data_IF_870930915976
#
_entry.id   IF_870930915976
#
_cell.length_a   1.000
_cell.length_b   1.000
_cell.length_c   1.000
_cell.angle_alpha   90.00
_cell.angle_beta   90.00
_cell.angle_gamma   90.00
#
_symmetry.space_group_name_H-M   'P 1'
#
loop_
_entity.id
_entity.type
_entity.pdbx_description
1 polymer ?
#
# COMPACT_ATOMS: atom_id res chain seq x y z
N UNK A 1 -44.93 -12.69 -14.97
CA UNK A 1 -44.38 -13.76 -14.03
C UNK A 1 -43.25 -13.18 -15.13
N UNK A 2 -42.51 -12.95 -15.29
CA UNK A 2 -41.02 -13.43 -15.69
C UNK A 2 -39.55 -13.22 -14.64
N UNK A 3 -39.41 -14.65 -14.71
CA UNK A 3 -38.29 -15.22 -13.61
C UNK A 3 -37.25 -13.83 -13.57
N UNK A 4 -36.86 -13.84 -12.19
CA UNK A 4 -36.06 -13.39 -11.52
C UNK A 4 -34.64 -14.32 -11.41
N UNK A 5 -33.82 -13.71 -12.70
CA UNK A 5 -32.66 -14.91 -12.80
C UNK A 5 -31.67 -14.45 -11.93
N UNK A 6 -31.47 -15.61 -11.74
CA UNK A 6 -29.96 -15.66 -10.83
C UNK A 6 -28.98 -15.05 -11.27
N UNK A 7 -28.86 -13.54 -10.56
CA UNK A 7 -27.56 -12.64 -10.45
C UNK A 7 -26.70 -13.75 -9.66
N UNK A 8 -25.83 -14.70 -10.45
CA UNK A 8 -24.61 -15.39 -9.73
C UNK A 8 -23.91 -14.82 -9.16
N UNK A 9 -23.82 -14.38 -8.15
CA UNK A 9 -22.85 -14.02 -6.58
C UNK A 9 -21.83 -14.16 -7.42
N UNK A 10 -20.65 -13.03 -8.13
CA UNK A 10 -19.48 -13.43 -9.02
C UNK A 10 -18.81 -14.12 -7.62
N UNK A 11 -18.41 -15.42 -7.49
CA UNK A 11 -17.47 -16.28 -6.64
C UNK A 11 -15.66 -15.72 -7.07
N UNK A 12 -14.80 -15.30 -6.09
CA UNK A 12 -13.63 -15.21 -6.49
C UNK A 12 -13.00 -16.40 -7.17
N UNK A 13 -13.71 -17.81 -6.57
CA UNK A 13 -13.09 -19.01 -7.75
C UNK A 13 -13.38 -18.82 -8.96
N UNK A 14 -14.67 -18.06 -9.41
CA UNK A 14 -15.15 -17.91 -10.86
C UNK A 14 -13.87 -17.19 -11.40
N UNK A 15 -14.22 -15.61 -11.04
CA UNK A 15 -13.20 -15.10 -11.90
C UNK A 15 -11.66 -15.79 -12.16
N UNK A 16 -10.84 -16.33 -11.26
CA UNK A 16 -9.42 -16.43 -11.78
C UNK A 16 -9.65 -18.10 -12.58
N UNK A 17 -10.64 -18.84 -12.55
CA UNK A 17 -10.98 -19.85 -13.58
C UNK A 17 -11.30 -19.05 -15.08
N UNK A 18 -11.73 -18.01 -14.62
CA UNK A 18 -12.06 -17.26 -16.46
C UNK A 18 -10.92 -16.87 -16.70
N UNK A 19 -10.23 -16.12 -15.92
CA UNK A 19 -8.52 -15.60 -16.45
C UNK A 19 -7.44 -16.96 -16.80
N UNK A 20 -7.59 -17.94 -16.04
CA UNK A 20 -6.69 -19.12 -16.85
C UNK A 20 -7.49 -19.90 -18.22
N UNK A 21 -8.97 -19.85 -17.95
CA UNK A 21 -9.42 -20.20 -19.45
C UNK A 21 -9.14 -18.97 -20.08
N UNK A 22 -8.59 -17.97 -20.41
CA UNK A 22 -8.85 -16.88 -21.67
C UNK A 22 -10.11 -16.81 -21.67
N UNK A 23 -11.00 -16.61 -20.74
CA UNK A 23 -12.89 -16.63 -21.05
C UNK A 23 -12.65 -14.75 -21.33
N UNK A 24 -12.60 -13.91 -22.19
CA UNK A 24 -12.33 -12.64 -22.78
C UNK A 24 -13.28 -11.90 -22.31
N UNK A 25 -14.74 -12.55 -22.81
CA UNK A 25 -16.13 -11.99 -23.14
C UNK A 25 -16.67 -12.08 -21.88
N UNK A 26 -16.72 -12.95 -21.10
CA UNK A 26 -17.01 -13.25 -19.37
C UNK A 26 -16.43 -11.92 -19.00
N UNK A 27 -15.27 -11.85 -19.20
CA UNK A 27 -14.50 -11.23 -17.76
C UNK A 27 -14.84 -9.54 -17.91
N UNK A 28 -15.26 -9.49 -19.61
CA UNK A 28 -15.52 -7.96 -19.98
C UNK A 28 -16.61 -7.34 -19.87
N UNK A 29 -17.70 -8.60 -19.90
CA UNK A 29 -18.97 -8.08 -19.59
C UNK A 29 -18.99 -8.39 -17.61
N UNK A 30 -18.14 -8.14 -16.82
CA UNK A 30 -18.42 -8.24 -15.84
C UNK A 30 -17.36 -6.75 -15.17
N UNK A 31 -16.88 -6.09 -16.34
CA UNK A 31 -16.07 -4.85 -15.42
C UNK A 31 -17.33 -3.64 -15.82
N UNK A 32 -17.21 -3.23 -14.91
CA UNK A 32 -17.87 -1.72 -14.80
C UNK A 32 -17.89 -0.90 -15.49
N UNK A 33 -18.44 -0.03 -16.26
CA UNK A 33 -18.76 1.16 -17.38
C UNK A 33 -17.17 2.03 -17.84
N UNK A 34 -16.80 2.30 -16.44
CA UNK A 34 -15.69 3.13 -16.45
C UNK A 34 -14.02 2.16 -16.79
N UNK A 35 -14.91 0.92 -16.26
CA UNK A 35 -13.49 0.03 -16.80
C UNK A 35 -13.53 -0.16 -18.10
N UNK A 36 -14.58 -0.92 -18.52
CA UNK A 36 -14.61 -0.60 -20.14
C UNK A 36 -13.99 0.29 -21.25
N UNK A 37 -14.47 1.56 -20.64
CA UNK A 37 -14.14 3.18 -21.09
C UNK A 37 -12.83 3.04 -21.24
N UNK A 38 -11.81 2.10 -20.54
CA UNK A 38 -10.61 2.38 -20.29
C UNK A 38 -9.75 1.49 -20.73
N UNK A 39 -10.44 0.75 -21.46
CA UNK A 39 -9.77 -1.49 -21.50
C UNK A 39 -10.49 -1.89 -22.22
N UNK A 40 -10.51 -1.57 -23.48
CA UNK A 40 -11.28 -2.11 -25.05
C UNK A 40 -11.16 -3.98 -24.62
N UNK A 41 -11.63 -4.97 -25.03
CA UNK A 41 -12.00 -6.12 -24.96
C UNK A 41 -10.57 -6.51 -26.19
N UNK A 42 -9.84 -6.20 -26.81
CA UNK A 42 -9.01 -6.20 -27.61
C UNK A 42 -8.21 -5.98 -26.89
N UNK A 43 -7.41 -5.18 -25.89
CA UNK A 43 -6.58 -4.75 -25.03
C UNK A 43 -6.56 -6.08 -24.36
N UNK A 44 -7.56 -6.26 -23.52
CA UNK A 44 -7.80 -7.42 -22.75
C UNK A 44 -7.33 -8.81 -23.36
N UNK A 45 -7.95 -8.92 -24.00
CA UNK A 45 -7.61 -10.55 -25.22
C UNK A 45 -6.23 -10.59 -25.06
N UNK A 46 -5.33 -9.73 -25.47
CA UNK A 46 -3.88 -9.14 -25.95
C UNK A 46 -2.78 -9.29 -24.35
N UNK A 47 -3.31 -8.17 -23.09
CA UNK A 47 -3.05 -8.65 -22.47
C UNK A 47 -2.96 -10.05 -21.89
N UNK A 48 -3.98 -10.90 -21.69
CA UNK A 48 -4.44 -12.01 -20.81
C UNK A 48 -3.74 -13.71 -21.56
N UNK A 49 -3.76 -13.41 -22.92
CA UNK A 49 -2.71 -14.07 -24.06
C UNK A 49 -1.58 -13.75 -23.66
N UNK A 50 -0.89 -13.21 -23.38
CA UNK A 50 0.83 -12.74 -23.15
C UNK A 50 0.82 -13.19 -21.21
N UNK A 51 0.16 -13.20 -21.05
CA UNK A 51 0.45 -13.01 -19.28
C UNK A 51 0.03 -14.64 -19.07
N UNK A 52 -1.14 -16.04 -19.46
CA UNK A 52 -0.64 -16.95 -19.69
C UNK A 52 0.26 -17.41 -20.10
N UNK A 53 0.83 -17.08 -20.62
CA UNK A 53 2.16 -17.90 -21.21
C UNK A 53 3.29 -18.04 -20.23
N UNK A 54 2.83 -17.33 -19.27
CA UNK A 54 3.65 -17.26 -17.93
C UNK A 54 3.05 -18.27 -16.80
N UNK A 55 2.16 -18.39 -16.58
CA UNK A 55 1.60 -19.31 -15.80
C UNK A 55 0.08 -19.51 -15.90
N UNK A 56 -1.03 -20.36 -16.07
CA UNK A 56 -2.17 -20.73 -15.81
C UNK A 56 -2.49 -21.34 -14.52
N UNK A 57 -2.10 -21.48 -13.52
CA UNK A 57 -2.62 -22.18 -12.25
C UNK A 57 -2.50 -20.91 -11.62
N UNK A 58 -3.38 -20.49 -10.50
CA UNK A 58 -3.18 -19.95 -9.46
C UNK A 58 -3.76 -19.85 -7.72
N UNK A 59 -2.98 -19.63 -6.81
CA UNK A 59 -3.40 -19.79 -5.74
C UNK A 59 -4.05 -18.51 -5.21
N UNK A 60 -5.54 -18.40 -4.29
CA UNK A 60 -5.42 -16.90 -3.62
C UNK A 60 -4.19 -17.06 -2.54
N UNK A 61 -4.19 -15.85 -2.58
CA UNK A 61 -2.72 -15.79 -1.25
C UNK A 61 -3.48 -14.17 -0.65
N UNK A 62 -4.49 -13.57 -0.97
CA UNK A 62 -4.80 -12.32 -0.37
C UNK A 62 -6.20 -12.13 -0.67
N UNK A 63 -7.06 -11.57 0.23
CA UNK A 63 -8.65 -11.14 0.06
C UNK A 63 -8.75 -9.59 1.08
N UNK A 64 -8.50 -8.67 0.71
CA UNK A 64 -8.39 -7.38 1.05
C UNK A 64 -10.14 -7.02 0.79
N UNK A 65 -10.60 -6.45 2.65
CA UNK A 65 -12.25 -5.39 2.31
C UNK A 65 -11.37 -3.75 2.38
N UNK A 66 -11.69 -3.40 1.36
CA UNK A 66 -11.84 -1.62 2.32
C UNK A 66 -12.29 -0.87 1.35
N UNK A 67 -13.07 0.16 2.41
CA UNK A 67 -13.86 1.29 1.25
C UNK A 67 -14.98 0.35 0.52
N UNK A 68 -15.52 0.08 0.56
CA UNK A 68 -16.76 -1.28 -0.07
C UNK A 68 -16.41 -1.73 -1.06
N UNK A 69 -15.09 -1.61 -1.13
CA UNK A 69 -14.53 -3.02 -2.45
C UNK A 69 -13.70 -4.26 -1.92
N UNK A 70 -13.67 -5.29 -2.62
CA UNK A 70 -12.97 -6.54 -2.60
C UNK A 70 -11.71 -6.76 -3.70
N UNK A 71 -10.88 -6.55 -2.98
CA UNK A 71 -9.94 -7.00 -3.68
C UNK A 71 -9.05 -8.49 -3.85
N UNK A 72 -8.92 -9.22 -4.52
CA UNK A 72 -8.60 -10.26 -4.25
C UNK A 72 -7.00 -10.38 -5.26
N UNK A 73 -6.06 -11.31 -4.26
CA UNK A 73 -4.63 -11.38 -4.74
C UNK A 73 -4.51 -12.98 -5.13
N UNK A 74 -4.01 -13.05 -6.53
CA UNK A 74 -3.88 -14.25 -6.53
C UNK A 74 -2.18 -14.77 -6.86
N UNK A 75 -1.38 -15.74 -6.96
CA UNK A 75 0.07 -15.41 -6.69
C UNK A 75 -0.33 -17.41 -7.70
N UNK A 76 0.52 -17.35 -8.78
CA UNK A 76 0.69 -18.67 -9.80
C UNK A 76 1.74 -19.48 -9.17
N UNK A 77 1.25 -20.35 -9.34
CA UNK A 77 2.19 -21.82 -8.21
C UNK A 77 3.27 -21.82 -8.39
N UNK A 78 3.64 -21.64 -9.97
CA UNK A 78 5.16 -21.15 -10.07
C UNK A 78 5.75 -20.60 -9.62
N UNK A 79 5.08 -19.28 -8.73
CA UNK A 79 5.95 -17.87 -7.68
C UNK A 79 6.42 -16.57 -9.31
N UNK A 80 5.74 -17.13 -10.54
CA UNK A 80 6.53 -16.03 -11.48
C UNK A 80 5.32 -15.38 -11.83
N UNK A 81 4.29 -15.18 -11.57
CA UNK A 81 3.02 -14.27 -11.97
C UNK A 81 2.55 -14.11 -10.84
N UNK A 82 1.86 -13.10 -10.84
CA UNK A 82 0.53 -12.85 -10.27
C UNK A 82 -1.05 -11.69 -10.59
N UNK A 83 -1.75 -12.27 -9.94
CA UNK A 83 -3.12 -11.53 -10.60
C UNK A 83 -3.76 -10.62 -9.34
N UNK A 84 -3.96 -9.43 -9.23
CA UNK A 84 -5.24 -8.72 -8.60
C UNK A 84 -6.46 -8.74 -9.53
N UNK A 85 -7.42 -8.55 -8.51
CA UNK A 85 -8.72 -8.22 -8.69
C UNK A 85 -9.69 -7.62 -7.93
N UNK A 86 -10.24 -6.00 -8.29
CA UNK A 86 -10.82 -5.81 -7.42
C UNK A 86 -12.30 -5.47 -7.52
N UNK A 87 -13.25 -5.95 -7.00
CA UNK A 87 -14.70 -5.73 -7.07
C UNK A 87 -15.23 -4.39 -6.46
N UNK A 88 -16.16 -3.42 -6.88
CA UNK A 88 -16.75 -2.81 -6.04
C UNK A 88 -18.29 -3.31 -5.48
N UNK A 89 -18.72 -2.58 -4.84
CA UNK A 89 -20.01 -3.18 -4.05
C UNK A 89 -21.25 -3.76 -4.76
N UNK A 90 -21.06 -3.52 -6.41
CA UNK A 90 -21.90 -4.01 -7.31
C UNK A 90 -21.34 -5.50 -7.77
N UNK A 91 -20.46 -5.90 -7.35
CA UNK A 91 -19.17 -7.02 -7.58
C UNK A 91 -19.07 -6.75 -9.28
N UNK A 92 -19.09 -5.47 -9.56
CA UNK A 92 -18.09 -5.55 -11.06
C UNK A 92 -16.88 -5.20 -10.75
N UNK A 93 -16.33 -5.70 -11.81
CA UNK A 93 -14.55 -5.48 -11.49
C UNK A 93 -14.03 -3.86 -12.19
N UNK A 94 -13.35 -3.70 -11.31
CA UNK A 94 -12.87 -2.13 -11.41
C UNK A 94 -11.76 -2.00 -11.50
N UNK A 95 -10.78 -2.94 -11.50
CA UNK A 95 -9.36 -2.77 -11.88
C UNK A 95 -8.72 -4.34 -11.63
N UNK A 96 -8.20 -4.65 -12.85
CA UNK A 96 -7.40 -5.50 -13.29
C UNK A 96 -6.07 -5.50 -13.34
N UNK A 97 -5.27 -6.06 -12.45
CA UNK A 97 -3.57 -6.33 -12.65
C UNK A 97 -2.81 -7.60 -13.14
N UNK A 98 -2.18 -7.50 -14.22
CA UNK A 98 -1.67 -9.00 -14.10
C UNK A 98 -0.40 -8.68 -14.32
N UNK A 99 0.99 -9.17 -13.72
CA UNK A 99 2.51 -9.15 -13.45
C UNK A 99 3.16 -10.27 -13.55
N UNK A 100 4.04 -10.04 -14.29
CA UNK A 100 5.15 -11.13 -13.87
C UNK A 100 5.60 -10.44 -12.51
N UNK A 101 6.31 -11.74 -11.97
CA UNK A 101 6.44 -11.19 -10.36
C UNK A 101 8.04 -11.61 -10.59
N UNK A 102 8.90 -10.07 -10.15
CA UNK A 102 10.60 -10.76 -10.07
C UNK A 102 11.01 -12.04 -8.96
N UNK A 103 11.30 -13.31 -9.49
CA UNK A 103 11.97 -13.78 -8.41
C UNK A 103 12.93 -13.11 -7.30
N UNK A 104 12.59 -13.03 -6.01
CA UNK A 104 13.03 -12.65 -5.29
C UNK A 104 14.67 -11.93 -4.99
N UNK A 105 14.79 -10.89 -5.25
CA UNK A 105 16.56 -10.27 -5.51
C UNK A 105 16.76 -10.09 -3.80
N UNK A 106 17.63 -10.68 -3.85
CA UNK A 106 18.04 -11.12 -1.54
C UNK A 106 18.00 -9.44 -1.39
N UNK A 107 17.14 -9.49 -0.54
CA UNK A 107 17.05 -7.84 -0.10
C UNK A 107 17.88 -8.30 1.76
N UNK A 108 18.25 -6.92 1.95
CA UNK A 108 18.85 -6.99 2.80
C UNK A 108 18.23 -6.47 3.91
N UNK A 109 18.52 -7.29 5.23
CA UNK A 109 17.73 -7.11 6.59
C UNK A 109 18.36 -5.44 6.91
N UNK A 110 17.55 -5.41 8.05
CA UNK A 110 18.15 -4.20 8.97
C UNK A 110 18.79 -5.25 10.30
N UNK A 111 20.03 -4.28 10.63
CA UNK A 111 20.80 -4.89 11.58
C UNK A 111 20.14 -4.68 13.31
N UNK A 112 19.36 -4.02 13.28
CA UNK A 112 18.79 -4.21 14.33
C UNK A 112 17.02 -4.31 14.40
N UNK A 113 16.37 -4.29 15.47
CA UNK A 113 15.31 -4.26 15.25
C UNK A 113 14.16 -2.96 15.34
N UNK A 114 13.29 -2.77 14.91
CA UNK A 114 11.80 -2.40 14.85
C UNK A 114 11.08 -2.15 15.10
N UNK A 115 10.01 -1.09 15.82
CA UNK A 115 8.53 -1.30 15.82
C UNK A 115 7.87 -0.69 14.57
N UNK A 116 6.75 -1.16 14.59
CA UNK A 116 5.75 0.13 13.66
C UNK A 116 5.79 1.31 14.23
N UNK A 117 6.01 2.68 13.28
CA UNK A 117 5.65 3.82 14.07
C UNK A 117 4.47 4.72 13.95
N UNK A 118 3.60 3.83 14.64
CA UNK A 118 2.22 4.33 15.02
C UNK A 118 1.64 3.17 16.05
N UNK A 119 0.90 3.80 17.25
CA UNK A 119 0.57 3.62 18.13
C UNK A 119 -1.08 3.03 17.69
N UNK A 120 -1.35 1.65 18.22
CA UNK A 120 -2.89 1.14 18.22
C UNK A 120 -2.97 0.24 16.88
N UNK A 121 -4.01 0.03 16.32
CA UNK A 121 -4.47 -0.93 15.99
C UNK A 121 -4.11 -0.35 14.58
N UNK A 122 -3.33 -0.41 13.07
CA UNK A 122 -3.38 -0.29 11.96
C UNK A 122 -3.75 -0.62 10.99
N UNK A 123 -3.52 -0.42 9.70
CA UNK A 123 -3.96 -1.14 8.47
C UNK A 123 -2.78 -0.82 7.69
N UNK A 124 -2.15 -2.10 7.07
CA UNK A 124 -1.12 -1.79 6.12
C UNK A 124 -2.11 -2.38 4.44
N UNK A 125 -1.89 -0.49 3.80
CA UNK A 125 -2.39 -0.56 2.61
C UNK A 125 -1.35 -0.58 1.86
N UNK A 126 -0.12 -0.75 1.84
CA UNK A 126 0.86 -1.50 1.14
C UNK A 126 1.96 -1.56 2.24
N UNK A 127 2.53 -2.70 1.61
CA UNK A 127 4.17 -3.56 2.41
C UNK A 127 3.82 -5.13 1.92
N UNK A 128 5.10 -5.12 1.40
CA UNK A 128 5.78 -6.73 0.97
C UNK A 128 6.46 -6.61 0.23
N UNK A 129 7.23 -8.08 -0.71
CA UNK A 129 8.14 -8.22 -1.48
C UNK A 129 7.66 -8.43 -2.98
N UNK A 130 6.63 -7.97 -3.28
CA UNK A 130 6.09 -7.99 -4.63
C UNK A 130 5.24 -6.56 -5.10
N UNK A 131 5.28 -6.56 -5.91
CA UNK A 131 4.49 -5.09 -6.88
C UNK A 131 2.57 -5.13 -6.29
N UNK A 132 2.27 -6.27 -6.42
CA UNK A 132 0.84 -6.45 -6.32
C UNK A 132 0.33 -6.31 -4.99
N UNK A 133 1.82 -6.24 -3.70
CA UNK A 133 1.54 -6.33 -2.24
C UNK A 133 2.02 -4.69 -1.98
N UNK A 134 2.56 -4.46 -2.96
CA UNK A 134 3.49 -3.04 -2.79
C UNK A 134 3.65 -1.95 -3.93
N UNK A 135 3.13 -0.75 -4.01
CA UNK A 135 3.72 -0.44 -5.05
C UNK A 135 5.04 0.76 -5.41
N UNK A 136 5.51 0.70 -3.99
CA UNK A 136 7.25 1.18 -3.66
C UNK A 136 8.02 0.11 -4.52
N UNK A 137 7.73 -1.10 -4.40
CA UNK A 137 8.73 -2.55 -4.34
C UNK A 137 9.59 -2.15 -6.23
N UNK A 138 8.89 -1.59 -6.97
CA UNK A 138 10.19 -1.34 -7.80
C UNK A 138 10.89 -0.32 -7.57
N UNK A 139 10.67 1.01 -6.65
CA UNK A 139 11.84 1.82 -6.57
C UNK A 139 12.56 1.48 -5.22
N UNK A 140 14.11 0.82 -5.83
CA UNK A 140 14.82 0.99 -4.98
C UNK A 140 15.36 1.29 -3.52
N UNK A 141 14.97 2.52 -3.61
CA UNK A 141 14.63 3.34 -2.26
C UNK A 141 14.01 3.76 -1.79
N UNK A 142 12.46 2.83 -1.84
CA UNK A 142 11.20 2.51 -1.34
C UNK A 142 10.98 1.26 -1.49
N UNK A 143 11.61 0.43 -2.26
CA UNK A 143 11.48 -1.29 -2.17
C UNK A 143 10.83 -1.70 -1.05
N UNK A 144 11.34 -1.45 0.47
CA UNK A 144 10.37 -2.52 1.39
C UNK A 144 9.83 -1.30 2.49
N UNK A 145 9.31 -0.06 1.60
CA UNK A 145 8.30 0.48 2.73
C UNK A 145 7.15 0.12 2.45
N UNK A 146 6.32 0.70 3.55
CA UNK A 146 4.55 0.41 4.12
C UNK A 146 4.17 2.03 4.09
N UNK A 147 3.08 1.63 3.94
CA UNK A 147 2.20 2.88 3.75
C UNK A 147 0.87 2.16 4.88
N UNK A 148 0.65 3.04 6.11
CA UNK A 148 0.00 2.53 7.44
C UNK A 148 -1.04 3.29 7.30
N UNK A 149 -2.35 2.79 7.53
CA UNK A 149 -3.82 3.99 7.61
C UNK A 149 -4.49 2.94 8.87
N UNK A 150 -5.67 3.35 9.18
CA UNK A 150 -6.20 2.70 10.20
C UNK A 150 -7.90 2.40 9.73
N UNK A 151 -8.84 1.53 10.07
CA UNK A 151 -9.84 0.68 9.31
C UNK A 151 -10.51 0.66 10.51
N UNK A 152 -11.83 1.42 10.22
CA UNK A 152 -13.12 0.86 10.99
C UNK A 152 -14.15 0.19 10.20
N UNK A 153 -14.49 -1.14 10.57
CA UNK A 153 -15.54 -1.73 10.05
C UNK A 153 -14.87 -1.68 8.18
N UNK A 154 -13.62 -2.30 7.64
CA UNK A 154 -13.41 -2.11 6.58
C UNK A 154 -13.56 -0.71 5.80
N UNK A 155 -13.80 0.47 6.63
CA UNK A 155 -13.76 2.11 5.93
C UNK A 155 -12.28 2.65 6.82
N UNK A 156 -12.03 3.35 5.81
CA UNK A 156 -10.49 4.20 6.29
C UNK A 156 -10.59 5.47 6.64
N UNK A 157 -11.94 6.04 6.52
CA UNK A 157 -12.84 6.87 6.38
C UNK A 157 -14.67 6.93 6.87
N UNK A 158 -15.08 7.97 8.22
CA UNK A 158 -16.32 8.05 8.23
C UNK A 158 -17.00 9.43 7.63
N UNK A 159 -17.98 9.43 6.80
CA UNK A 159 -18.94 10.15 6.10
C UNK A 159 -18.38 10.56 4.44
N UNK A 160 -17.61 11.26 4.38
CA UNK A 160 -17.07 11.75 2.75
C UNK A 160 -15.63 11.76 3.36
N UNK A 161 -15.11 10.99 1.89
CA UNK A 161 -13.55 11.18 1.81
C UNK A 161 -13.04 12.38 1.31
N UNK A 162 -13.63 13.32 1.37
CA UNK A 162 -13.43 14.90 1.29
C UNK A 162 -12.61 15.59 1.95
N UNK A 163 -12.62 15.18 3.35
CA UNK A 163 -11.91 16.07 4.32
C UNK A 163 -11.04 15.00 4.93
N UNK A 164 -9.72 15.54 5.13
CA UNK A 164 -8.93 14.99 5.90
C UNK A 164 -9.38 14.43 7.43
N UNK A 165 -9.86 15.22 8.09
CA UNK A 165 -10.68 14.70 9.27
C UNK A 165 -11.67 13.66 9.49
N UNK A 166 -12.18 12.92 8.29
CA UNK A 166 -12.70 12.17 8.39
C UNK A 166 -12.02 10.71 8.17
N UNK A 167 -10.72 11.01 8.09
CA UNK A 167 -9.87 9.42 7.89
C UNK A 167 -9.73 9.24 9.45
N UNK A 168 -9.89 8.11 10.01
CA UNK A 168 -9.53 7.49 11.13
C UNK A 168 -8.05 7.42 11.46
N UNK A 169 -6.85 7.74 10.62
CA UNK A 169 -5.70 7.82 10.52
C UNK A 169 -5.02 9.31 10.98
N UNK A 170 -5.95 9.84 10.33
CA UNK A 170 -5.67 11.29 10.43
C UNK A 170 -5.37 12.31 11.81
N UNK A 171 -4.11 12.84 12.23
CA UNK A 171 -4.55 13.42 13.41
C UNK A 171 -3.48 12.48 14.22
N UNK A 172 -3.31 11.44 14.04
CA UNK A 172 -3.14 9.98 14.96
C UNK A 172 -1.80 9.87 15.30
N UNK A 173 -1.44 9.54 16.45
CA UNK A 173 0.44 9.56 16.90
C UNK A 173 1.10 8.57 16.22
N UNK A 174 2.34 9.80 15.94
CA UNK A 174 3.10 9.18 15.26
C UNK A 174 4.63 9.02 16.11
N UNK A 175 5.28 8.00 16.30
CA UNK A 175 6.09 7.56 16.96
C UNK A 175 7.77 7.20 16.61
N UNK A 176 8.61 7.15 17.41
CA UNK A 176 9.97 7.01 16.74
C UNK A 176 10.21 5.02 16.99
N UNK A 177 10.21 4.91 15.40
CA UNK A 177 10.36 3.02 15.45
C UNK A 177 11.68 2.66 16.51
N UNK A 178 12.36 3.36 16.49
CA UNK A 178 13.83 2.81 17.58
C UNK A 178 14.61 4.27 18.09
N UNK A 179 15.34 3.60 19.31
CA UNK A 179 16.32 4.90 19.66
C UNK A 179 16.81 5.50 18.56
N UNK A 180 17.46 6.88 19.05
CA UNK A 180 17.79 7.40 17.77
C UNK A 180 18.00 8.93 17.69
N UNK A 181 18.91 9.58 17.02
CA UNK A 181 19.47 11.21 16.66
C UNK A 181 18.37 11.30 15.56
N UNK A 182 17.26 12.99 15.55
CA UNK A 182 16.72 12.90 14.52
C UNK A 182 17.85 14.01 13.64
N UNK A 183 17.96 13.83 12.18
CA UNK A 183 19.05 14.19 11.52
C UNK A 183 18.40 14.83 10.36
N UNK A 184 17.21 14.42 9.96
CA UNK A 184 16.23 15.66 9.00
C UNK A 184 14.96 16.03 9.63
N UNK A 185 14.47 16.98 9.23
CA UNK A 185 12.88 17.19 8.89
C UNK A 185 12.76 18.20 8.45
N UNK A 186 11.39 18.04 7.40
CA UNK A 186 11.00 18.97 6.73
C UNK A 186 9.16 19.29 7.46
N UNK A 187 8.66 20.93 7.64
CA UNK A 187 7.72 20.91 8.25
C UNK A 187 7.45 22.12 7.33
N UNK A 188 5.66 22.43 7.58
CA UNK A 188 5.16 23.18 6.88
C UNK A 188 4.43 23.01 5.87
N UNK A 189 4.23 21.74 4.93
CA UNK A 189 4.02 21.49 3.98
C UNK A 189 2.25 20.97 4.82
N UNK A 190 1.39 22.02 3.86
CA UNK A 190 -0.02 22.00 4.08
C UNK A 190 -0.14 20.49 3.90
N UNK A 191 -1.20 19.59 4.19
CA UNK A 191 -1.66 18.99 3.88
C UNK A 191 -2.53 19.17 2.52
N UNK A 192 -2.85 18.21 1.44
CA UNK A 192 -3.50 17.86 0.64
C UNK A 192 -4.94 18.24 1.04
N UNK A 193 -6.03 18.23 0.12
CA UNK A 193 -7.21 17.99 0.24
C UNK A 193 -7.67 16.43 -0.39
N UNK A 194 -7.89 15.67 0.46
CA UNK A 194 -8.24 14.10 -0.02
C UNK A 194 -8.52 13.95 -1.68
N UNK A 195 -7.75 13.41 -2.23
CA UNK A 195 -8.40 13.11 -4.01
C UNK A 195 -6.78 13.77 -4.65
N UNK A 196 -6.01 14.90 -4.19
CA UNK A 196 -5.23 15.71 -4.79
C UNK A 196 -3.62 15.45 -4.35
N UNK A 197 -2.49 15.51 -4.62
CA UNK A 197 -1.30 15.27 -3.94
C UNK A 197 -0.36 16.36 -4.90
N UNK A 198 0.45 16.73 -3.84
CA UNK A 198 1.90 17.77 -4.10
C UNK A 198 2.98 16.64 -4.97
N UNK A 199 2.89 17.04 -6.05
CA UNK A 199 4.54 16.05 -6.08
C UNK A 199 5.08 17.14 -6.15
N UNK A 200 5.88 18.69 -5.98
CA UNK A 200 6.48 19.37 -5.50
C UNK A 200 7.45 18.66 -4.54
N UNK A 201 6.83 18.18 -3.63
CA UNK A 201 7.54 17.78 -2.45
C UNK A 201 7.24 16.45 -2.02
N UNK A 202 7.65 15.01 -2.71
CA UNK A 202 7.12 13.86 -2.69
C UNK A 202 6.84 13.47 -1.19
N UNK A 203 7.80 13.89 -0.37
CA UNK A 203 7.79 13.59 0.85
C UNK A 203 6.89 14.28 1.90
N UNK A 204 6.40 15.04 1.43
CA UNK A 204 5.84 16.23 1.88
C UNK A 204 6.21 16.46 3.17
N UNK A 205 6.06 16.55 4.71
CA UNK A 205 6.11 16.97 6.08
C UNK A 205 6.88 15.32 6.30
N UNK A 206 8.12 15.20 6.77
CA UNK A 206 8.77 14.14 7.30
C UNK A 206 10.00 14.40 8.86
N UNK A 207 9.87 13.65 9.39
CA UNK A 207 11.10 13.44 10.17
C UNK A 207 12.17 12.40 10.01
N UNK A 208 13.22 12.23 9.78
CA UNK A 208 14.37 11.06 9.40
C UNK A 208 15.27 10.86 11.01
N UNK A 209 15.41 9.85 11.13
CA UNK A 209 15.93 8.96 12.61
C UNK A 209 17.26 8.48 12.18
N UNK A 210 18.50 9.00 12.56
CA UNK A 210 20.12 7.59 12.66
C UNK A 210 19.43 7.03 13.73
N UNK A 211 20.12 5.78 13.42
CA UNK A 211 19.67 4.78 14.38
C UNK A 211 21.25 4.16 14.67
N UNK A 212 21.30 3.26 15.39
CA UNK A 212 22.55 2.64 15.37
C UNK A 212 22.84 1.91 13.96
N UNK A 213 24.57 1.51 13.86
CA UNK A 213 24.93 0.59 12.66
C UNK A 213 24.40 1.69 11.53
N UNK A 214 24.47 2.95 11.22
CA UNK A 214 23.76 3.43 9.73
C UNK A 214 22.61 3.22 9.40
N UNK A 215 21.37 3.10 10.08
CA UNK A 215 20.65 2.93 9.59
C UNK A 215 19.56 3.82 9.82
N UNK A 216 18.66 4.70 8.61
CA UNK A 216 18.02 5.86 8.99
C UNK A 216 16.20 5.48 8.63
N UNK A 217 15.60 5.90 9.86
CA UNK A 217 14.40 5.55 9.50
C UNK A 217 13.57 7.06 8.64
N UNK A 218 12.66 6.92 7.84
CA UNK A 218 11.58 7.55 7.64
C UNK A 218 10.68 7.61 8.07
N UNK A 219 9.63 8.48 8.28
CA UNK A 219 8.56 8.65 8.72
C UNK A 219 7.79 10.22 7.96
N UNK A 220 6.67 10.22 6.94
CA UNK A 220 6.20 10.88 6.05
C UNK A 220 5.02 10.82 6.00
N UNK A 221 4.75 12.02 4.93
CA UNK A 221 3.33 12.80 5.00
C UNK A 221 2.87 12.97 6.13
N UNK A 222 3.54 13.69 6.94
CA UNK A 222 3.32 13.96 8.54
C UNK A 222 2.18 15.02 8.72
N UNK A 223 1.13 15.48 8.84
CA UNK A 223 0.27 16.84 9.46
C UNK A 223 1.14 17.86 9.68
N UNK A 224 0.61 19.02 9.02
CA UNK A 224 1.82 20.41 9.08
C UNK A 224 1.65 20.74 10.48
N UNK A 225 2.46 21.34 11.00
CA UNK A 225 2.81 21.49 12.19
C UNK A 225 2.28 21.09 13.40
N UNK A 226 2.71 19.62 12.84
CA UNK A 226 2.49 18.70 14.06
C UNK A 226 4.05 17.31 14.25
N UNK A 227 5.28 18.20 13.87
CA UNK A 227 6.26 17.31 13.91
C UNK A 227 6.97 18.47 15.82
N UNK A 228 6.84 16.99 16.77
CA UNK A 228 7.29 18.12 17.98
C UNK A 228 8.76 17.65 18.42
N UNK A 229 9.40 17.49 17.05
CA UNK A 229 11.02 16.80 17.41
C UNK A 229 12.22 18.28 16.43
N UNK A 230 12.88 18.65 16.73
CA UNK A 230 14.12 19.42 16.13
C UNK A 230 15.05 18.50 15.33
N UNK A 231 15.90 18.99 14.21
CA UNK A 231 17.36 17.94 14.45
C UNK A 231 18.71 18.61 15.28
N UNK A 232 18.89 17.44 15.47
CA UNK A 232 19.42 17.00 16.77
C UNK A 232 19.19 16.55 18.05
N UNK A 233 18.11 16.18 18.44
CA UNK A 233 17.42 15.70 19.09
C UNK A 233 17.43 14.35 19.62
N UNK A 234 17.85 13.79 20.98
CA UNK A 234 17.52 12.29 20.56
C UNK A 234 16.22 11.74 20.92
N UNK A 235 16.05 10.84 20.62
CA UNK A 235 14.55 10.15 20.65
C UNK A 235 14.60 8.93 21.37
N UNK A 236 13.69 8.39 22.33
CA UNK A 236 13.54 6.84 22.34
C UNK A 236 12.24 6.20 21.64
N UNK A 237 12.46 4.84 21.03
CA UNK A 237 11.60 4.24 21.02
C UNK A 237 10.04 4.21 21.30
N UNK A 238 9.24 4.38 20.70
CA UNK A 238 7.90 4.77 21.23
C UNK A 238 7.44 6.04 21.30
N UNK A 239 8.78 7.22 21.24
CA UNK A 239 8.01 8.46 21.73
C UNK A 239 7.57 8.92 20.69
N UNK A 240 6.27 10.22 21.27
CA UNK A 240 5.55 11.04 20.20
C UNK A 240 6.64 11.73 19.26
N UNK A 241 6.45 11.86 18.05
CA UNK A 241 7.29 12.82 17.29
C UNK A 241 6.54 13.46 16.59
N UNK A 242 5.61 13.01 16.18
CA UNK A 242 4.52 13.96 15.08
C UNK A 242 3.19 13.49 14.66
N UNK A 243 2.42 13.55 13.95
CA UNK A 243 0.92 13.05 13.88
C UNK A 243 0.62 12.97 12.25
N UNK A 244 0.00 11.65 12.10
CA UNK A 244 -0.20 11.38 10.41
C UNK A 244 -1.28 12.54 9.64
N UNK A 245 -0.46 12.91 8.84
CA UNK A 245 -1.33 13.99 7.79
C UNK A 245 -1.15 13.31 6.61
N UNK A 246 -1.62 14.72 5.06
CA UNK A 246 -1.72 13.86 3.95
C UNK A 246 -0.73 14.87 3.21
N UNK A 247 0.46 15.83 3.57
CA UNK A 247 0.89 16.38 3.15
C UNK A 247 2.16 15.57 2.13
N UNK A 248 2.59 16.35 0.96
CA UNK A 248 3.34 15.65 0.13
C UNK A 248 2.73 14.53 -1.15
N UNK A 249 3.33 13.93 -1.86
CA UNK A 249 2.27 12.80 -3.04
C UNK A 249 1.94 12.21 -2.02
N UNK A 250 0.76 12.18 -1.52
CA UNK A 250 -0.47 11.95 -0.67
C UNK A 250 -1.57 12.18 -1.29
N UNK A 251 -2.54 11.30 -2.11
CA UNK A 251 -3.79 11.70 -2.06
C UNK A 251 -5.19 11.31 -0.83
N UNK A 252 -4.13 10.83 0.02
CA UNK A 252 -5.22 10.35 1.52
C UNK A 252 -4.85 10.31 1.99
N UNK A 253 -5.03 10.25 3.83
CA UNK A 253 -4.38 10.62 4.93
C UNK A 253 -3.84 9.05 5.09
N UNK A 254 -2.44 9.07 5.10
CA UNK A 254 -1.59 7.79 5.83
C UNK A 254 -0.22 7.89 6.48
N UNK A 255 0.13 6.98 7.04
CA UNK A 255 1.80 7.45 7.40
C UNK A 255 2.63 6.03 6.10
N UNK A 256 3.40 7.39 5.91
CA UNK A 256 4.73 6.42 4.65
C UNK A 256 5.70 6.14 5.86
N UNK A 257 6.44 4.94 5.76
CA UNK A 257 7.56 4.54 6.82
C UNK A 257 8.47 3.67 6.29
N UNK A 258 9.83 3.77 6.21
CA UNK A 258 10.64 2.90 5.67
C UNK A 258 11.72 2.95 6.28
N UNK A 259 12.84 2.10 6.35
CA UNK A 259 14.29 1.77 6.77
C UNK A 259 15.49 1.85 5.82
N UNK A 260 16.20 3.06 5.94
CA UNK A 260 17.10 3.45 4.27
C UNK A 260 18.45 2.78 4.99
N UNK A 261 19.13 3.18 3.80
CA UNK A 261 20.86 3.00 4.46
C UNK A 261 21.48 4.50 3.84
N UNK A 262 20.65 5.20 3.43
CA UNK A 262 21.35 6.67 3.30
C UNK A 262 20.48 7.98 3.69
N UNK A 263 20.58 9.00 4.25
CA UNK A 263 20.21 10.15 4.94
C UNK A 263 19.28 10.47 3.47
N UNK A 264 19.99 10.90 2.69
CA UNK A 264 19.56 11.59 0.95
C UNK A 264 18.12 10.41 0.56
N UNK A 265 16.97 11.22 0.68
CA UNK A 265 15.87 10.46 -0.01
C UNK A 265 15.83 10.46 -1.31
N UNK A 266 15.31 9.01 -2.06
CA UNK A 266 15.70 9.23 -3.47
C UNK A 266 16.99 8.36 -3.70
N UNK A 267 17.67 7.92 -3.25
CA UNK A 267 18.95 7.23 -3.20
C UNK A 267 19.49 6.18 -2.55
N UNK A 268 20.14 5.23 -2.93
CA UNK A 268 20.76 4.27 -2.14
C UNK A 268 19.64 3.34 -2.15
N UNK A 269 19.35 2.16 -0.88
CA UNK A 269 18.38 1.22 -1.04
C UNK A 269 17.65 1.14 0.64
N UNK A 270 16.81 0.24 0.72
CA UNK A 270 15.88 0.01 1.70
C UNK A 270 16.62 -1.06 2.20
N UNK A 271 16.37 -1.02 3.56
CA UNK A 271 16.11 -2.79 4.44
C UNK A 271 14.48 -3.12 4.37
N UNK A 272 14.77 -4.41 4.30
CA UNK A 272 13.82 -5.31 4.93
C UNK A 272 13.95 -5.28 6.84
N UNK A 273 12.32 -5.07 6.90
CA UNK A 273 12.83 -4.38 8.36
C UNK A 273 12.55 -5.64 9.31
N UNK A 274 13.42 -6.24 10.03
CA UNK A 274 13.06 -6.84 11.19
C UNK A 274 12.36 -6.15 12.64
N UNK A 275 10.85 -6.68 12.32
CA UNK A 275 10.11 -6.29 13.54
C UNK A 275 10.56 -6.82 15.23
N UNK A 276 10.57 -6.17 16.39
CA UNK A 276 10.65 -6.94 17.58
C UNK A 276 9.47 -7.39 18.01
N UNK A 277 8.49 -7.09 17.60
CA UNK A 277 7.27 -7.94 18.15
C UNK A 277 6.18 -8.32 17.35
N UNK A 278 6.67 -8.47 15.90
CA UNK A 278 5.52 -9.32 15.15
C UNK A 278 6.28 -9.74 13.82
N UNK A 279 5.90 -10.10 13.50
CA UNK A 279 6.29 -10.81 12.04
C UNK A 279 6.00 -9.80 10.89
N UNK A 280 6.93 -9.85 9.57
CA UNK A 280 6.66 -8.95 8.82
C UNK A 280 5.11 -8.75 8.04
N UNK A 281 4.61 -7.50 8.57
CA UNK A 281 3.62 -7.35 7.70
C UNK A 281 3.23 -7.09 6.71
N UNK A 282 1.88 -7.62 6.20
CA UNK A 282 1.65 -7.46 4.23
C UNK A 282 0.91 -6.76 4.41
N UNK A 283 0.31 -5.83 2.83
CA UNK A 283 -0.87 -5.81 2.39
C UNK A 283 -1.99 -6.40 2.77
N UNK A 284 -3.43 -5.98 3.49
CA UNK A 284 -3.83 -5.93 4.02
C UNK A 284 -3.87 -6.50 5.79
N UNK A 285 -3.02 -6.69 6.24
CA UNK A 285 -2.65 -7.03 7.51
C UNK A 285 -3.24 -6.02 8.88
N UNK A 286 -3.85 -6.66 9.64
CA UNK A 286 -4.19 -5.37 11.13
C UNK A 286 -3.48 -5.66 12.34
#
# INVERSE_FOLDING_TARGET
MIGSDNVSTLKQQNIIEKIEANDFEWLYNHFSDYFQDVTSLVELKSILKEYNKISTTHTLFRHIKVNKTDEFIWIADNGQAGVSVTLNKYNEIVSMVLLPLEKNKSQKLTKQYYTMPIEGEYFVSAGGDNELLNHHFNFKYQRNAYDLTMVNEDMTYQGTPNQNENYYCYGQSVVAPANGKVVQTLKNIKDNTPGEANTNHPEGNFVIIQHQLNEYSIVAHLQSDSIKVDVGDIVRRGQHIANIGNSGNSSEPHLHFHIMNKIKTHSGYTYKIKFLDQNEPLRGDK
#
